data_IF_402273745288
#
_entry.id   IF_402273745288
#
_cell.length_a   1.000
_cell.length_b   1.000
_cell.length_c   1.000
_cell.angle_alpha   90.00
_cell.angle_beta   90.00
_cell.angle_gamma   90.00
#
_symmetry.space_group_name_H-M   'P 1'
#
loop_
_entity.id
_entity.type
_entity.pdbx_description
1 polymer ?
#
# COMPACT_ATOMS: atom_id res chain seq x y z
N UNK A 1 10.58 -5.84 30.45
CA UNK A 1 11.11 -7.26 29.71
C UNK A 1 10.39 -8.42 30.78
N UNK A 2 9.54 -8.84 29.82
CA UNK A 2 8.38 -9.71 29.88
C UNK A 2 9.02 -11.17 30.03
N UNK A 3 8.96 -12.33 30.96
CA UNK A 3 9.50 -13.79 30.97
C UNK A 3 8.39 -14.73 29.92
N UNK A 4 9.55 -14.90 28.62
CA UNK A 4 8.42 -15.99 27.81
C UNK A 4 8.85 -17.23 28.68
N UNK A 5 8.05 -18.20 28.86
CA UNK A 5 7.94 -19.64 29.35
C UNK A 5 8.61 -20.49 27.73
N UNK A 6 9.69 -20.04 27.29
CA UNK A 6 9.94 -21.57 26.22
C UNK A 6 10.09 -22.45 27.48
N UNK A 7 9.24 -23.33 26.61
CA UNK A 7 9.26 -25.16 27.14
C UNK A 7 10.66 -25.64 26.93
N UNK A 8 11.27 -25.20 27.89
CA UNK A 8 12.52 -25.41 28.19
C UNK A 8 13.21 -26.98 27.80
N UNK A 9 13.71 -27.09 26.18
CA UNK A 9 13.86 -28.46 25.55
C UNK A 9 15.33 -28.61 26.08
N UNK A 10 15.81 -29.67 26.74
CA UNK A 10 16.85 -30.07 27.68
C UNK A 10 18.22 -30.58 26.74
N UNK A 11 17.26 -31.51 26.00
CA UNK A 11 18.46 -31.90 24.95
C UNK A 11 18.88 -30.65 23.95
N UNK A 12 18.48 -29.97 23.45
CA UNK A 12 18.70 -28.78 22.48
C UNK A 12 19.27 -28.06 23.21
N UNK A 13 19.31 -27.82 24.13
CA UNK A 13 20.29 -26.69 24.90
C UNK A 13 21.90 -27.92 24.94
N UNK A 14 21.64 -28.84 25.65
CA UNK A 14 22.77 -30.08 26.00
C UNK A 14 23.46 -29.90 24.41
N UNK A 15 22.77 -29.77 23.31
CA UNK A 15 23.65 -30.12 22.05
C UNK A 15 24.39 -28.76 21.53
N UNK A 16 23.91 -27.34 22.13
CA UNK A 16 24.68 -25.84 22.28
C UNK A 16 25.71 -26.21 23.23
N UNK A 17 25.53 -26.56 24.36
CA UNK A 17 26.46 -26.77 25.37
C UNK A 17 27.74 -27.87 24.86
N UNK A 18 27.51 -28.79 24.50
CA UNK A 18 28.51 -29.68 23.74
C UNK A 18 29.05 -29.29 22.19
N UNK A 19 28.61 -28.35 21.66
CA UNK A 19 29.26 -27.48 20.35
C UNK A 19 30.06 -26.70 21.15
N UNK A 20 29.47 -25.67 22.06
CA UNK A 20 31.11 -25.06 22.48
C UNK A 20 31.81 -25.47 23.14
N UNK A 21 32.00 -26.80 23.91
CA UNK A 21 32.71 -27.55 24.11
C UNK A 21 34.16 -27.45 22.89
N UNK A 22 33.42 -27.60 21.70
CA UNK A 22 34.95 -27.58 20.81
C UNK A 22 35.14 -26.29 20.76
N UNK A 23 34.92 -25.22 20.93
CA UNK A 23 35.58 -23.78 20.77
C UNK A 23 36.74 -23.51 21.28
N UNK A 24 38.05 -23.35 20.64
CA UNK A 24 39.19 -23.58 20.99
C UNK A 24 39.29 -22.15 22.46
N UNK A 25 38.82 -21.39 21.85
CA UNK A 25 38.42 -19.99 22.23
C UNK A 25 38.47 -19.93 23.94
N UNK A 26 37.48 -20.87 24.18
CA UNK A 26 36.83 -20.77 25.50
C UNK A 26 38.10 -21.34 26.48
N UNK A 27 39.04 -21.99 25.93
CA UNK A 27 39.98 -22.77 26.96
C UNK A 27 40.93 -21.64 27.06
N UNK A 28 41.38 -21.01 25.72
CA UNK A 28 42.33 -19.74 26.15
C UNK A 28 42.04 -18.63 26.58
N UNK A 29 40.71 -18.23 26.71
CA UNK A 29 40.07 -17.17 27.46
C UNK A 29 39.85 -17.90 29.23
N UNK A 30 39.56 -19.27 29.41
CA UNK A 30 39.55 -19.56 30.72
C UNK A 30 41.00 -19.66 31.08
N UNK A 31 41.78 -20.18 30.12
CA UNK A 31 43.12 -20.59 31.37
C UNK A 31 44.02 -19.20 31.31
N UNK A 32 43.45 -17.80 30.80
CA UNK A 32 44.14 -16.23 31.06
C UNK A 32 43.41 -16.10 32.18
N UNK A 33 42.63 -16.51 32.40
CA UNK A 33 41.15 -15.76 33.95
C UNK A 33 41.91 -16.87 35.10
N UNK A 34 42.46 -18.08 34.48
CA UNK A 34 42.57 -19.14 35.78
C UNK A 34 43.90 -18.73 36.11
N UNK A 35 45.03 -18.17 35.09
CA UNK A 35 46.01 -17.78 35.78
C UNK A 35 46.45 -16.39 36.43
N UNK A 36 45.33 -15.89 36.00
CA UNK A 36 45.86 -14.29 36.55
C UNK A 36 44.92 -14.79 38.13
N UNK A 37 43.82 -15.23 38.17
CA UNK A 37 43.67 -15.68 40.18
C UNK A 37 44.51 -16.17 40.60
N UNK A 38 45.29 -17.28 40.07
CA UNK A 38 46.42 -18.23 40.54
C UNK A 38 47.85 -17.16 41.07
N UNK A 39 47.53 -16.23 40.02
CA UNK A 39 49.00 -15.30 40.50
C UNK A 39 48.50 -14.45 41.61
N UNK A 40 47.57 -14.03 41.71
CA UNK A 40 46.76 -12.82 42.40
C UNK A 40 46.45 -13.87 43.93
N UNK A 41 46.17 -15.05 44.07
CA UNK A 41 45.78 -15.61 45.12
C UNK A 41 47.02 -16.78 45.86
N UNK A 42 48.11 -16.98 45.10
CA UNK A 42 49.76 -17.61 45.55
C UNK A 42 48.97 -19.27 45.70
N UNK A 43 47.66 -19.53 44.97
CA UNK A 43 47.77 -21.00 45.62
C UNK A 43 47.11 -21.49 43.71
N UNK A 44 48.06 -22.64 43.70
CA UNK A 44 47.90 -23.54 42.53
C UNK A 44 46.98 -24.46 42.79
N UNK A 45 45.32 -24.13 42.51
CA UNK A 45 44.38 -24.76 42.11
C UNK A 45 44.02 -25.20 40.74
N UNK A 46 43.25 -25.83 40.19
CA UNK A 46 42.89 -26.55 38.96
C UNK A 46 41.45 -25.43 38.76
N UNK A 47 40.76 -25.54 40.17
CA UNK A 47 39.48 -24.87 40.12
C UNK A 47 39.55 -23.64 39.58
N UNK A 48 40.14 -22.62 39.20
CA UNK A 48 40.49 -21.51 38.66
C UNK A 48 40.43 -21.35 37.71
N UNK A 49 40.49 -22.66 36.91
CA UNK A 49 40.57 -22.91 35.44
C UNK A 49 39.27 -23.45 34.97
N UNK A 50 38.98 -24.50 35.79
CA UNK A 50 37.30 -25.17 35.36
C UNK A 50 36.60 -24.32 35.67
N UNK A 51 36.10 -23.54 36.62
CA UNK A 51 34.90 -22.48 37.01
C UNK A 51 35.04 -21.82 36.25
N UNK A 52 35.91 -20.74 35.32
CA UNK A 52 35.35 -20.18 34.31
C UNK A 52 34.67 -20.97 32.92
N UNK A 53 35.60 -21.57 32.83
CA UNK A 53 35.26 -22.78 31.87
C UNK A 53 33.87 -23.32 31.54
N UNK A 54 33.27 -23.68 32.41
CA UNK A 54 31.60 -24.08 33.08
C UNK A 54 30.75 -22.96 32.54
N UNK A 55 31.05 -21.90 33.56
CA UNK A 55 30.56 -20.73 33.36
C UNK A 55 30.27 -19.90 32.18
N UNK A 56 31.39 -20.13 30.97
CA UNK A 56 31.40 -19.64 30.00
C UNK A 56 30.92 -20.34 28.90
N UNK A 57 31.22 -21.78 29.31
CA UNK A 57 30.34 -22.40 28.05
C UNK A 57 28.79 -22.35 28.55
N UNK A 58 28.08 -22.86 29.97
CA UNK A 58 26.55 -22.28 29.82
C UNK A 58 26.19 -20.94 29.92
N UNK A 59 26.85 -19.29 30.16
CA UNK A 59 26.49 -18.71 29.78
C UNK A 59 26.30 -18.40 28.01
N UNK A 60 27.48 -18.43 27.21
CA UNK A 60 27.28 -18.41 25.66
C UNK A 60 25.73 -19.05 25.21
N UNK A 61 26.10 -20.80 25.73
CA UNK A 61 25.03 -21.84 25.42
C UNK A 61 23.49 -21.44 25.53
N UNK A 62 23.57 -20.53 26.49
CA UNK A 62 22.43 -20.02 26.89
C UNK A 62 21.75 -18.60 26.18
N UNK A 63 23.01 -17.72 25.82
CA UNK A 63 22.10 -17.20 24.70
C UNK A 63 22.44 -17.17 23.54
N UNK A 64 22.76 -18.22 22.52
CA UNK A 64 23.00 -18.71 21.46
C UNK A 64 21.76 -19.24 21.36
N UNK A 65 21.10 -20.37 22.42
CA UNK A 65 19.94 -20.48 22.72
C UNK A 65 18.89 -20.03 22.47
N UNK A 66 18.71 -18.57 23.19
CA UNK A 66 17.96 -17.51 23.43
C UNK A 66 17.55 -17.16 22.21
N UNK A 67 18.45 -16.62 21.44
CA UNK A 67 19.10 -16.22 20.10
C UNK A 67 18.95 -16.82 18.65
N UNK A 68 18.68 -18.18 18.96
CA UNK A 68 18.45 -19.02 17.48
C UNK A 68 17.64 -18.62 16.49
N UNK A 69 16.92 -18.22 17.58
CA UNK A 69 14.99 -17.71 16.47
C UNK A 69 15.37 -16.33 16.42
N UNK A 70 16.15 -15.65 17.21
CA UNK A 70 16.18 -14.30 16.31
C UNK A 70 17.00 -13.98 15.59
N UNK A 71 17.54 -14.96 15.35
CA UNK A 71 18.68 -14.77 13.90
C UNK A 71 18.10 -15.21 12.61
N UNK A 72 17.43 -16.47 12.45
CA UNK A 72 16.49 -16.15 11.69
C UNK A 72 15.31 -14.90 11.12
N UNK A 73 15.26 -14.36 12.26
CA UNK A 73 14.15 -13.43 11.80
C UNK A 73 15.60 -11.81 11.36
N UNK A 74 16.51 -12.22 12.23
CA UNK A 74 17.63 -10.88 11.47
C UNK A 74 18.35 -11.10 10.25
N UNK A 75 18.24 -12.22 9.56
CA UNK A 75 18.52 -12.57 8.89
C UNK A 75 17.67 -12.32 7.24
N UNK A 76 16.38 -11.62 7.65
CA UNK A 76 15.38 -11.49 7.08
C UNK A 76 15.90 -9.89 6.03
N UNK A 77 15.60 -9.23 4.90
CA UNK A 77 16.39 -8.34 4.53
C UNK A 77 15.58 -7.16 5.24
N UNK A 78 16.66 -6.37 6.04
CA UNK A 78 16.15 -5.11 7.19
C UNK A 78 14.83 -4.28 6.37
N UNK A 79 13.84 -4.69 5.52
CA UNK A 79 12.91 -3.80 4.93
C UNK A 79 12.18 -4.94 4.80
N UNK A 80 11.35 -5.34 5.56
CA UNK A 80 10.44 -6.16 5.34
C UNK A 80 9.32 -5.34 6.55
N UNK A 81 8.18 -5.01 5.56
CA UNK A 81 6.84 -4.27 6.17
C UNK A 81 6.11 -5.46 7.29
N UNK A 82 5.75 -5.06 8.50
CA UNK A 82 5.17 -5.48 9.03
C UNK A 82 3.94 -6.15 9.17
N UNK A 83 3.66 -7.25 9.77
CA UNK A 83 3.25 -8.30 10.48
C UNK A 83 4.59 -9.00 9.92
N UNK A 84 5.89 -9.59 10.59
CA UNK A 84 6.85 -10.63 10.52
C UNK A 84 6.77 -11.96 11.74
N UNK A 85 6.78 -12.77 11.56
CA UNK A 85 6.40 -13.70 12.71
C UNK A 85 7.15 -15.49 12.31
N UNK A 86 7.26 -16.11 13.20
CA UNK A 86 7.45 -17.33 12.84
C UNK A 86 5.87 -18.38 13.81
N UNK A 87 5.39 -18.89 12.93
CA UNK A 87 4.93 -20.09 13.22
C UNK A 87 4.72 -21.55 13.23
N UNK A 88 4.19 -22.17 14.25
CA UNK A 88 3.90 -23.98 13.78
C UNK A 88 2.79 -24.01 13.01
N UNK A 89 3.15 -25.28 12.60
CA UNK A 89 1.73 -26.32 11.43
C UNK A 89 0.24 -25.37 11.96
N UNK A 90 0.28 -25.29 13.11
CA UNK A 90 -0.86 -25.13 13.76
C UNK A 90 -1.90 -23.75 13.58
N UNK A 91 -0.42 -22.57 13.04
CA UNK A 91 -0.85 -21.27 13.28
C UNK A 91 -0.61 -20.83 14.48
N UNK A 92 0.24 -21.36 15.36
CA UNK A 92 0.37 -20.65 16.73
C UNK A 92 1.40 -19.74 16.70
N UNK A 93 1.79 -18.50 16.82
CA UNK A 93 2.89 -17.49 16.87
C UNK A 93 3.60 -17.93 17.96
N UNK A 94 5.13 -18.71 17.27
CA UNK A 94 6.13 -18.85 18.36
C UNK A 94 7.10 -17.81 18.55
N UNK A 95 7.59 -16.93 17.89
CA UNK A 95 8.32 -15.76 17.85
C UNK A 95 7.25 -14.99 16.50
N UNK A 96 7.76 -13.28 17.48
CA UNK A 96 7.62 -12.24 17.19
C UNK A 96 8.83 -11.12 17.46
N UNK A 97 8.82 -10.31 16.88
CA UNK A 97 9.89 -9.00 17.08
C UNK A 97 9.07 -7.75 16.76
N UNK A 98 9.73 -6.55 17.60
CA UNK A 98 9.68 -5.03 17.37
C UNK A 98 7.67 -4.95 17.42
N UNK A 99 7.79 -4.01 16.06
CA UNK A 99 6.36 -3.56 16.36
C UNK A 99 5.21 -4.69 15.83
N UNK A 100 5.81 -6.10 15.39
CA UNK A 100 5.08 -7.15 15.34
C UNK A 100 4.13 -8.08 16.48
N UNK A 101 5.64 -8.17 17.88
CA UNK A 101 5.22 -8.28 18.70
C UNK A 101 4.05 -7.40 19.92
N UNK A 102 4.67 -6.12 19.33
CA UNK A 102 3.90 -4.91 19.96
C UNK A 102 2.37 -5.11 19.29
N UNK A 103 2.10 -5.18 18.04
CA UNK A 103 0.51 -5.69 17.94
C UNK A 103 0.07 -7.00 18.39
N UNK A 104 0.81 -7.87 18.60
CA UNK A 104 0.61 -9.42 19.30
C UNK A 104 0.33 -9.43 20.62
N UNK A 105 1.08 -8.53 21.35
CA UNK A 105 0.63 -8.15 22.29
C UNK A 105 -1.07 -7.78 23.10
N UNK A 106 -0.63 -6.32 21.98
CA UNK A 106 -1.70 -5.44 22.64
C UNK A 106 -3.35 -6.02 21.98
N UNK A 107 -3.43 -6.66 20.65
CA UNK A 107 -4.63 -7.24 20.38
C UNK A 107 -4.54 -8.92 20.22
N UNK A 108 -3.89 -9.68 21.92
CA UNK A 108 -3.35 -10.83 22.57
C UNK A 108 -3.38 -11.79 21.31
N UNK A 109 -3.35 -12.07 19.95
CA UNK A 109 -3.31 -12.37 19.09
C UNK A 109 -1.88 -13.67 19.15
N UNK A 110 -2.38 -15.24 19.73
CA UNK A 110 -1.53 -15.98 20.11
C UNK A 110 -1.64 -17.34 18.53
N UNK A 111 -2.86 -17.03 17.25
CA UNK A 111 -2.81 -17.70 16.52
C UNK A 111 -3.37 -16.72 15.37
N UNK A 112 -2.44 -17.09 14.14
CA UNK A 112 -2.65 -16.79 12.78
C UNK A 112 -3.96 -15.86 12.32
N UNK A 113 -5.02 -17.03 12.61
CA UNK A 113 -6.19 -17.22 12.38
C UNK A 113 -7.26 -16.33 12.69
N UNK A 114 -6.44 -15.25 14.37
CA UNK A 114 -7.30 -14.37 14.62
C UNK A 114 -6.74 -13.24 14.10
N UNK A 115 -5.77 -13.49 12.72
CA UNK A 115 -5.06 -11.99 12.18
C UNK A 115 -5.98 -11.94 11.12
N UNK A 116 -6.39 -13.43 10.74
CA UNK A 116 -6.96 -13.30 9.13
C UNK A 116 -7.87 -13.80 8.69
N UNK A 117 -8.34 -14.57 9.86
CA UNK A 117 -9.61 -15.27 9.72
C UNK A 117 -9.11 -17.31 9.81
N UNK A 118 -10.17 -17.83 10.13
CA UNK A 118 -9.73 -19.52 10.18
C UNK A 118 -9.39 -20.55 8.60
N UNK A 119 -10.25 -19.58 8.04
CA UNK A 119 -10.32 -20.03 6.51
C UNK A 119 -8.69 -20.84 5.55
N UNK A 120 -7.91 -19.48 6.24
CA UNK A 120 -6.31 -18.88 5.21
C UNK A 120 -5.52 -20.26 6.45
N UNK A 121 -5.38 -20.85 7.24
CA UNK A 121 -4.59 -21.64 7.74
C UNK A 121 -3.85 -22.76 6.67
N UNK A 122 -4.74 -22.68 5.98
CA UNK A 122 -4.09 -24.21 4.93
C UNK A 122 -3.58 -23.52 4.06
N UNK A 123 -4.13 -22.55 3.09
CA UNK A 123 -3.25 -21.92 2.11
C UNK A 123 -2.26 -21.76 2.61
N UNK A 124 -1.81 -20.98 3.74
CA UNK A 124 -0.61 -20.39 4.32
C UNK A 124 0.69 -21.46 4.36
N UNK A 125 0.53 -22.66 5.21
CA UNK A 125 1.13 -23.78 5.10
C UNK A 125 1.22 -24.18 3.88
N UNK A 126 0.52 -24.81 2.94
CA UNK A 126 0.89 -24.95 1.12
C UNK A 126 1.65 -24.32 1.15
N UNK A 127 1.54 -23.14 0.86
CA UNK A 127 2.19 -22.24 0.49
C UNK A 127 3.83 -22.16 0.88
N UNK A 128 3.56 -22.25 2.35
CA UNK A 128 5.58 -22.56 2.72
C UNK A 128 6.28 -24.32 2.42
N UNK A 129 5.43 -25.02 2.41
CA UNK A 129 5.60 -26.25 1.98
C UNK A 129 6.18 -26.79 0.46
N UNK A 130 5.38 -26.22 -0.19
CA UNK A 130 5.20 -25.78 -1.66
C UNK A 130 5.66 -24.82 -2.58
N UNK A 131 6.25 -23.91 -1.39
CA UNK A 131 6.87 -22.51 -2.30
C UNK A 131 8.11 -23.33 -2.68
N UNK A 132 8.56 -23.25 -4.19
CA UNK A 132 10.06 -23.33 -4.52
C UNK A 132 10.70 -21.96 -4.43
N UNK A 133 11.97 -21.84 -3.21
CA UNK A 133 12.51 -20.89 -3.20
C UNK A 133 12.63 -20.14 -4.05
N UNK A 134 12.68 -18.73 -4.87
CA UNK A 134 13.21 -17.69 -5.65
C UNK A 134 11.96 -18.09 -6.90
N UNK A 135 10.29 -18.44 -6.95
CA UNK A 135 9.47 -18.26 -7.88
C UNK A 135 8.53 -16.86 -8.27
N UNK A 136 9.06 -15.52 -8.31
CA UNK A 136 8.27 -14.55 -8.72
C UNK A 136 6.54 -14.69 -8.64
N UNK A 137 6.85 -15.73 -9.09
CA UNK A 137 5.02 -16.39 -9.17
C UNK A 137 4.54 -17.13 -8.24
N UNK A 138 4.80 -17.25 -7.38
CA UNK A 138 4.55 -18.21 -5.96
C UNK A 138 3.05 -17.63 -5.71
N UNK A 139 2.18 -19.07 -5.39
CA UNK A 139 0.74 -18.02 -4.99
C UNK A 139 0.77 -17.71 -3.92
N UNK A 140 0.05 -16.45 -4.14
CA UNK A 140 0.21 -15.23 -2.94
C UNK A 140 -1.40 -15.32 -2.19
N UNK A 141 -1.15 -15.82 -0.84
CA UNK A 141 -2.40 -15.48 0.00
C UNK A 141 -2.92 -14.02 0.15
N UNK A 142 -4.05 -13.76 -0.58
CA UNK A 142 -4.66 -12.44 -0.17
C UNK A 142 -5.69 -12.42 1.38
N UNK A 143 -5.78 -11.58 2.44
CA UNK A 143 -6.86 -11.34 3.38
C UNK A 143 -6.46 -10.22 3.77
N UNK A 144 -7.65 -9.81 4.59
CA UNK A 144 -8.33 -9.02 4.82
C UNK A 144 -8.09 -9.27 6.34
N UNK A 145 -7.71 -8.24 7.32
CA UNK A 145 -7.78 -8.38 8.93
C UNK A 145 -8.54 -6.86 9.70
N UNK A 146 -9.39 -7.51 10.58
CA UNK A 146 -10.82 -6.87 10.58
C UNK A 146 -9.38 -5.97 11.96
N UNK A 147 -9.03 -6.73 12.70
CA UNK A 147 -7.93 -5.97 13.84
C UNK A 147 -7.29 -5.00 13.42
N UNK A 148 -6.81 -4.88 11.93
CA UNK A 148 -5.45 -3.78 11.24
C UNK A 148 -6.52 -2.78 10.76
N UNK A 149 -7.49 -3.57 9.99
CA UNK A 149 -8.66 -2.80 8.60
C UNK A 149 -7.54 -2.14 7.78
N UNK A 150 -6.89 -3.63 6.96
CA UNK A 150 -5.48 -3.43 6.25
C UNK A 150 -6.08 -5.03 5.28
N UNK A 151 -5.95 -4.59 4.68
CA UNK A 151 -5.47 -5.99 3.01
C UNK A 151 -4.25 -6.30 3.09
N UNK A 152 -3.49 -7.53 3.13
CA UNK A 152 -2.57 -7.79 3.32
C UNK A 152 -2.17 -9.44 2.22
N UNK A 153 -0.82 -9.39 1.44
CA UNK A 153 -0.08 -10.24 0.72
C UNK A 153 0.21 -10.75 1.91
N UNK A 154 -0.20 -11.77 1.99
CA UNK A 154 0.62 -12.77 2.90
C UNK A 154 1.91 -13.75 2.31
N UNK A 155 3.13 -13.91 2.79
CA UNK A 155 3.72 -14.73 2.10
C UNK A 155 4.62 -15.57 3.29
N UNK A 156 4.92 -17.01 2.97
CA UNK A 156 4.94 -18.01 4.13
C UNK A 156 6.11 -18.69 3.21
N UNK A 157 7.58 -19.21 4.31
CA UNK A 157 8.49 -20.25 3.47
C UNK A 157 8.57 -20.96 4.71
N UNK A 158 8.61 -22.28 4.63
CA UNK A 158 9.26 -22.91 5.14
C UNK A 158 10.92 -22.73 5.74
N UNK A 159 10.95 -23.35 7.43
CA UNK A 159 12.63 -23.01 7.68
C UNK A 159 13.12 -24.25 7.46
N UNK A 160 13.84 -24.48 6.87
CA UNK A 160 14.83 -25.19 6.29
C UNK A 160 16.13 -25.07 7.16
N UNK A 161 16.21 -25.47 8.61
CA UNK A 161 17.45 -26.07 8.98
C UNK A 161 17.22 -27.00 9.85
N UNK A 162 18.38 -28.23 10.46
CA UNK A 162 18.01 -29.22 10.89
C UNK A 162 17.55 -28.80 12.41
N UNK A 163 17.49 -28.19 13.07
CA UNK A 163 16.77 -27.94 14.29
C UNK A 163 15.36 -27.38 14.33
N UNK A 164 14.82 -26.98 13.00
CA UNK A 164 13.55 -26.27 12.74
C UNK A 164 12.80 -26.63 12.09
N UNK A 165 12.23 -27.82 12.13
CA UNK A 165 11.91 -28.77 11.22
C UNK A 165 9.89 -28.86 11.44
N UNK A 166 9.35 -28.38 10.57
CA UNK A 166 7.82 -28.08 11.33
C UNK A 166 7.54 -26.10 11.39
N UNK A 167 8.50 -25.51 11.34
CA UNK A 167 8.53 -24.08 11.51
C UNK A 167 8.66 -23.11 10.30
N UNK A 168 7.24 -22.41 10.55
CA UNK A 168 7.24 -21.42 9.03
C UNK A 168 7.07 -20.25 9.62
N UNK A 169 8.43 -19.74 8.77
CA UNK A 169 8.58 -18.04 8.58
C UNK A 169 7.18 -17.56 7.65
N UNK A 170 6.29 -16.11 8.39
CA UNK A 170 5.43 -15.70 7.74
C UNK A 170 5.76 -14.43 7.61
N UNK A 171 5.31 -13.47 6.72
CA UNK A 171 5.75 -12.16 6.42
C UNK A 171 4.06 -11.32 5.79
N UNK A 172 3.80 -10.59 6.24
CA UNK A 172 2.81 -9.75 5.54
C UNK A 172 3.37 -8.40 4.48
N UNK A 173 2.56 -8.10 3.35
CA UNK A 173 2.91 -7.14 2.99
C UNK A 173 1.58 -6.04 2.66
N UNK A 174 1.48 -4.96 3.00
CA UNK A 174 0.62 -3.79 2.83
C UNK A 174 -0.02 -3.87 1.46
N UNK A 175 -1.31 -4.48 1.10
CA UNK A 175 -1.95 -3.82 -0.38
C UNK A 175 -3.21 -3.68 0.06
N UNK A 176 -3.12 -2.83 1.00
CA UNK A 176 -4.71 -2.11 1.34
C UNK A 176 -4.54 -0.97 -0.12
N UNK A 177 -4.17 0.20 -0.32
CA UNK A 177 -3.66 1.02 -1.35
C UNK A 177 -4.51 -0.02 -2.99
N UNK A 178 -3.33 -0.83 -3.03
CA UNK A 178 -3.95 -1.91 -4.35
C UNK A 178 -5.04 -2.86 -4.11
N UNK A 179 -5.96 -2.87 -3.37
CA UNK A 179 -7.27 -3.33 -3.02
C UNK A 179 -8.34 -2.18 -3.36
N UNK A 180 -7.91 -1.00 -2.55
CA UNK A 180 -9.28 -0.33 -2.62
C UNK A 180 -8.48 0.47 -4.46
N UNK A 181 -7.50 0.38 -4.78
CA UNK A 181 -8.03 0.62 -6.62
C UNK A 181 -8.20 0.27 -7.46
N UNK A 182 -8.00 -1.57 -7.06
CA UNK A 182 -8.94 -2.23 -7.67
C UNK A 182 -10.56 -2.76 -7.62
N UNK A 183 -11.58 -2.27 -6.40
CA UNK A 183 -12.11 -2.11 -6.23
C UNK A 183 -12.79 -0.57 -6.81
N UNK A 184 -12.14 0.45 -7.05
CA UNK A 184 -12.68 1.76 -7.76
C UNK A 184 -12.49 1.66 -9.30
N UNK A 185 -11.58 0.63 -9.61
CA UNK A 185 -11.68 0.39 -10.92
C UNK A 185 -12.51 -0.66 -11.43
N UNK A 186 -12.96 -1.31 -10.76
CA UNK A 186 -14.37 -1.97 -10.96
C UNK A 186 -15.62 -1.13 -10.75
N UNK A 187 -15.29 -0.22 -9.43
CA UNK A 187 -16.59 0.42 -9.92
C UNK A 187 -16.76 1.81 -11.21
N UNK A 188 -15.80 2.22 -11.40
CA UNK A 188 -15.57 2.66 -12.66
C UNK A 188 -16.28 1.90 -14.11
N UNK A 189 -15.79 0.82 -14.05
CA UNK A 189 -15.98 -0.51 -15.34
C UNK A 189 -17.55 -0.35 -15.59
N UNK A 190 -18.40 -0.31 -14.50
CA UNK A 190 -19.37 -1.17 -13.90
C UNK A 190 -20.18 0.43 -14.49
N UNK A 191 -19.71 1.44 -13.63
CA UNK A 191 -20.18 2.88 -14.27
C UNK A 191 -20.34 3.16 -15.77
N UNK A 192 -19.13 3.19 -16.19
CA UNK A 192 -19.14 2.68 -17.82
C UNK A 192 -19.63 1.88 -18.49
N UNK A 193 -20.05 0.98 -18.23
CA UNK A 193 -21.24 -0.29 -18.95
C UNK A 193 -22.67 0.33 -18.48
N UNK A 194 -23.05 1.21 -17.43
CA UNK A 194 -23.69 1.52 -17.14
C UNK A 194 -24.40 2.92 -18.39
N UNK A 195 -23.37 3.98 -18.26
CA UNK A 195 -23.39 5.24 -19.45
C UNK A 195 -23.86 4.41 -21.03
N UNK A 196 -22.91 3.06 -21.02
CA UNK A 196 -23.06 3.03 -22.36
C UNK A 196 -24.77 2.34 -22.53
N UNK A 197 -25.37 2.00 -21.42
CA UNK A 197 -27.00 1.46 -21.83
C UNK A 197 -27.40 3.09 -21.76
N UNK A 198 -27.17 3.84 -20.91
CA UNK A 198 -28.10 5.23 -21.18
C UNK A 198 -27.75 6.15 -22.26
N UNK A 199 -26.68 5.35 -23.19
CA UNK A 199 -26.29 6.75 -23.98
C UNK A 199 -26.84 7.48 -24.62
N UNK A 200 -28.38 7.07 -25.14
CA UNK A 200 -29.62 8.23 -25.82
C UNK A 200 -29.85 9.04 -24.63
N UNK A 201 -29.96 8.55 -23.79
CA UNK A 201 -30.85 9.21 -22.84
C UNK A 201 -29.55 10.64 -22.34
N UNK A 202 -28.46 10.10 -22.45
CA UNK A 202 -27.16 11.35 -22.28
C UNK A 202 -27.32 12.01 -23.58
N UNK A 203 -27.73 11.63 -24.18
CA UNK A 203 -27.12 12.39 -25.49
C UNK A 203 -28.26 13.36 -26.16
N UNK A 204 -29.39 13.12 -25.28
CA UNK A 204 -30.96 13.39 -24.69
C UNK A 204 -30.74 14.59 -24.05
N UNK A 205 -30.73 14.24 -23.04
CA UNK A 205 -30.43 15.47 -21.83
C UNK A 205 -28.92 16.34 -22.15
N UNK A 206 -27.83 16.01 -22.26
CA UNK A 206 -26.60 16.88 -23.12
C UNK A 206 -26.10 16.76 -21.19
N UNK A 207 -26.22 15.77 -20.65
CA UNK A 207 -25.73 16.06 -19.31
C UNK A 207 -24.41 15.15 -18.71
N UNK A 208 -23.93 14.92 -20.27
CA UNK A 208 -23.12 14.06 -19.82
C UNK A 208 -21.42 14.13 -18.81
N UNK A 209 -21.44 15.53 -18.42
CA UNK A 209 -20.46 16.05 -17.72
C UNK A 209 -20.72 16.57 -16.64
N UNK A 210 -21.96 16.49 -16.42
CA UNK A 210 -22.85 16.48 -14.81
C UNK A 210 -22.44 14.89 -14.10
N UNK A 211 -22.67 13.81 -15.32
CA UNK A 211 -22.69 12.36 -14.90
C UNK A 211 -21.24 12.13 -14.29
N UNK A 212 -20.41 12.49 -15.05
CA UNK A 212 -19.22 12.47 -14.54
C UNK A 212 -18.93 12.67 -13.58
N UNK A 213 -18.96 14.61 -13.40
CA UNK A 213 -19.07 15.21 -11.88
C UNK A 213 -19.38 14.61 -10.84
N UNK A 214 -21.10 13.78 -10.78
CA UNK A 214 -21.21 12.98 -9.76
C UNK A 214 -20.55 12.12 -9.42
N UNK A 215 -19.62 10.73 -10.35
CA UNK A 215 -19.21 10.07 -10.24
C UNK A 215 -17.88 10.44 -9.47
N UNK A 216 -17.44 11.93 -9.90
CA UNK A 216 -16.03 12.41 -9.46
C UNK A 216 -16.08 12.77 -7.67
N UNK A 217 -16.43 13.46 -7.84
CA UNK A 217 -17.83 14.50 -6.53
C UNK A 217 -18.00 13.21 -4.84
N UNK A 218 -17.88 12.03 -5.43
CA UNK A 218 -17.73 11.19 -4.55
C UNK A 218 -16.29 11.25 -3.48
N UNK A 219 -15.40 11.10 -3.96
CA UNK A 219 -13.95 11.13 -3.61
C UNK A 219 -13.12 12.39 -3.62
N UNK A 220 -14.32 13.81 -4.07
CA UNK A 220 -13.32 14.72 -4.25
C UNK A 220 -14.60 16.02 -4.20
N UNK A 221 -13.93 16.88 -3.68
CA UNK A 221 -15.01 18.50 -2.86
C UNK A 221 -15.09 19.38 -4.37
N UNK A 222 -14.90 19.28 -5.13
CA UNK A 222 -15.27 19.60 -6.35
C UNK A 222 -14.08 19.36 -7.55
N UNK A 223 -15.23 19.64 -8.71
CA UNK A 223 -14.18 19.19 -10.16
C UNK A 223 -14.40 19.94 -11.05
N UNK A 224 -13.13 20.70 -12.25
CA UNK A 224 -13.43 20.96 -13.14
C UNK A 224 -13.37 20.16 -14.26
N UNK A 225 -14.26 20.48 -15.37
CA UNK A 225 -14.34 19.40 -16.73
C UNK A 225 -14.42 20.65 -17.49
N UNK A 226 -13.25 20.43 -18.64
CA UNK A 226 -12.81 21.85 -19.86
C UNK A 226 -13.03 20.89 -20.81
N UNK A 227 -13.05 21.36 -22.17
CA UNK A 227 -13.09 21.04 -23.42
C UNK A 227 -11.90 22.58 -23.74
N UNK A 228 -11.44 22.03 -24.98
CA UNK A 228 -10.57 22.88 -25.42
C UNK A 228 -11.55 23.27 -26.80
N UNK A 229 -11.11 24.88 -27.14
CA UNK A 229 -12.14 24.83 -27.99
C UNK A 229 -11.12 25.96 -29.39
N UNK A 230 -11.63 26.00 -29.99
CA UNK A 230 -10.82 26.75 -31.43
C UNK A 230 -9.63 27.42 -31.37
N UNK A 231 -9.55 28.32 -30.46
CA UNK A 231 -8.75 29.30 -30.54
C UNK A 231 -7.60 28.60 -28.74
N UNK A 232 -7.70 27.31 -28.65
CA UNK A 232 -7.35 26.17 -27.82
C UNK A 232 -7.19 27.00 -25.97
N UNK A 233 -8.20 27.84 -25.94
CA UNK A 233 -8.62 28.03 -24.53
C UNK A 233 -9.25 26.77 -24.11
N UNK A 234 -9.20 26.44 -23.13
CA UNK A 234 -10.05 25.41 -22.00
C UNK A 234 -11.37 26.46 -21.18
N UNK A 235 -12.64 25.86 -21.65
CA UNK A 235 -14.16 26.01 -21.47
C UNK A 235 -14.67 25.15 -20.80
N UNK A 236 -15.00 25.48 -19.93
CA UNK A 236 -15.61 24.63 -19.26
C UNK A 236 -16.50 24.70 -17.40
N UNK A 237 -17.00 24.00 -16.59
CA UNK A 237 -17.93 24.02 -15.78
C UNK A 237 -17.63 23.70 -14.40
N UNK A 238 -17.53 24.52 -13.22
CA UNK A 238 -16.76 23.41 -12.28
C UNK A 238 -18.09 23.19 -11.88
N UNK A 239 -17.73 21.95 -11.25
CA UNK A 239 -18.43 21.11 -10.17
C UNK A 239 -18.37 20.56 -9.02
N UNK A 240 -19.57 20.84 -8.01
CA UNK A 240 -20.09 20.61 -6.53
C UNK A 240 -20.50 19.95 -6.05
N UNK A 241 -20.13 19.14 -4.71
CA UNK A 241 -21.93 18.89 -3.90
C UNK A 241 -22.00 20.00 -3.17
N UNK A 242 -23.47 20.07 -2.94
CA UNK A 242 -23.57 20.86 -1.33
C UNK A 242 -25.36 20.50 -1.25
N UNK A 243 -25.43 20.20 0.01
CA UNK A 243 -26.34 19.67 0.48
C UNK A 243 -27.04 18.49 -0.26
N UNK A 244 -25.80 17.28 -0.68
CA UNK A 244 -26.86 16.08 -1.47
C UNK A 244 -27.40 16.52 -3.20
N UNK A 245 -26.59 17.62 -3.37
CA UNK A 245 -27.04 18.05 -5.20
C UNK A 245 -25.44 18.06 -5.29
N UNK A 246 -25.21 18.13 -6.80
CA UNK A 246 -24.51 18.99 -7.39
C UNK A 246 -24.62 20.04 -7.95
N UNK A 247 -24.17 20.99 -7.74
CA UNK A 247 -23.92 22.48 -8.25
C UNK A 247 -23.34 22.71 -9.45
N UNK A 248 -23.80 23.28 -10.08
CA UNK A 248 -22.55 23.41 -11.66
C UNK A 248 -22.51 25.19 -12.14
N UNK A 249 -21.17 25.42 -12.04
CA UNK A 249 -20.78 27.06 -12.72
C UNK A 249 -21.49 27.60 -13.89
N UNK A 250 -21.36 28.64 -13.75
CA UNK A 250 -21.58 29.22 -14.97
C UNK A 250 -20.23 29.03 -15.79
N UNK A 251 -20.14 29.06 -17.14
CA UNK A 251 -19.18 28.71 -18.14
C UNK A 251 -17.83 29.45 -17.54
N UNK A 252 -16.81 28.78 -17.61
CA UNK A 252 -15.68 29.42 -17.20
C UNK A 252 -14.81 29.46 -18.59
N UNK A 253 -13.95 30.24 -19.21
CA UNK A 253 -12.86 30.04 -19.89
C UNK A 253 -11.58 30.49 -19.35
N UNK A 254 -10.95 29.67 -19.47
CA UNK A 254 -9.01 29.70 -18.69
C UNK A 254 -8.70 29.77 -20.13
N UNK A 255 -7.61 30.84 -20.14
CA UNK A 255 -7.15 30.95 -21.55
C UNK A 255 -5.79 29.94 -21.58
N UNK A 256 -5.15 29.67 -23.15
CA UNK A 256 -4.07 28.75 -23.06
C UNK A 256 -2.73 29.32 -22.73
N UNK A 257 -2.50 30.40 -22.80
CA UNK A 257 -1.52 30.89 -21.85
C UNK A 257 -1.54 30.93 -20.49
N UNK A 258 -2.93 30.64 -19.43
CA UNK A 258 -2.47 30.32 -18.58
C UNK A 258 -1.35 29.49 -17.84
N UNK A 259 -0.90 30.18 -16.71
CA UNK A 259 -0.31 28.62 -15.92
C UNK A 259 -1.09 28.13 -14.79
N UNK A 260 -2.07 27.85 -14.89
CA UNK A 260 -3.16 27.06 -13.98
C UNK A 260 -2.28 25.50 -14.48
N UNK A 261 -2.35 24.58 -13.44
CA UNK A 261 -2.34 23.33 -13.39
C UNK A 261 -2.60 22.70 -14.38
N UNK A 262 -3.86 22.89 -14.63
CA UNK A 262 -4.87 22.28 -15.86
C UNK A 262 -4.07 22.37 -17.49
N UNK A 263 -3.46 23.94 -17.67
CA UNK A 263 -2.60 23.83 -18.64
C UNK A 263 -1.34 23.16 -18.78
N UNK A 264 -0.78 23.41 -17.60
CA UNK A 264 0.70 22.80 -17.51
C UNK A 264 0.44 21.18 -18.02
N UNK A 265 -0.79 20.86 -17.22
CA UNK A 265 -0.61 19.29 -17.95
C UNK A 265 -0.62 18.65 -18.91
N UNK A 266 -1.51 19.82 -19.87
CA UNK A 266 -1.68 19.59 -21.11
C UNK A 266 -0.28 20.09 -22.24
N UNK A 267 0.56 20.97 -21.91
CA UNK A 267 1.59 21.32 -22.21
C UNK A 267 3.14 20.08 -21.81
N UNK A 268 2.80 19.61 -20.89
CA UNK A 268 3.12 18.23 -20.45
C UNK A 268 3.14 17.27 -21.09
N UNK A 269 1.48 16.76 -21.45
CA UNK A 269 1.16 15.34 -21.65
C UNK A 269 1.17 14.70 -20.38
N UNK A 270 1.42 14.84 -19.11
CA UNK A 270 1.40 13.89 -17.63
C UNK A 270 0.37 14.77 -16.50
N UNK A 271 0.15 13.65 -15.69
CA UNK A 271 -0.76 14.05 -14.92
C UNK A 271 0.29 15.22 -13.77
N UNK A 272 -0.55 16.30 -13.17
CA UNK A 272 -0.19 17.16 -12.37
C UNK A 272 -0.72 17.08 -10.88
N UNK A 273 -0.31 16.71 -9.69
CA UNK A 273 -0.88 16.95 -8.53
C UNK A 273 -0.08 17.21 -7.47
N UNK A 274 -0.73 18.21 -6.45
CA UNK A 274 0.03 18.68 -5.86
C UNK A 274 -0.85 18.67 -4.09
N UNK A 275 -0.21 18.75 -3.32
CA UNK A 275 -0.95 18.97 -1.87
C UNK A 275 -0.19 20.42 -0.95
N UNK A 276 -1.19 20.47 -0.20
CA UNK A 276 -0.72 21.66 0.44
C UNK A 276 0.53 21.82 1.59
N UNK A 277 0.33 20.12 2.49
CA UNK A 277 1.10 19.72 3.21
C UNK A 277 2.77 19.85 2.65
N UNK A 278 2.95 20.55 1.57
CA UNK A 278 4.02 20.50 0.92
C UNK A 278 4.43 21.68 1.09
N UNK A 279 3.78 22.98 1.67
CA UNK A 279 3.78 24.49 1.85
C UNK A 279 4.04 24.82 3.03
N UNK A 280 3.83 26.00 2.90
CA UNK A 280 4.00 26.69 4.73
C UNK A 280 2.97 27.51 4.70
N UNK A 281 2.00 27.54 3.67
CA UNK A 281 0.49 28.21 3.91
C UNK A 281 0.50 28.36 2.31
N UNK A 282 -1.28 28.52 2.45
CA UNK A 282 -2.18 28.36 1.52
C UNK A 282 -1.89 29.34 0.13
N UNK A 283 -1.26 30.59 0.61
CA UNK A 283 -0.88 31.61 -0.48
C UNK A 283 0.21 31.41 -1.50
N UNK A 284 1.50 30.29 -0.69
CA UNK A 284 2.49 29.80 -1.25
C UNK A 284 2.06 28.88 -2.09
N UNK A 285 1.66 27.93 -1.42
CA UNK A 285 0.78 26.83 -2.30
C UNK A 285 0.11 27.56 -3.80
N UNK A 286 -0.67 28.40 -3.80
CA UNK A 286 -1.89 29.16 -5.09
C UNK A 286 -0.60 29.87 -5.78
N UNK A 287 0.34 30.53 -5.23
CA UNK A 287 1.61 31.22 -5.80
C UNK A 287 2.56 29.91 -6.95
N UNK A 288 2.92 28.66 -6.08
CA UNK A 288 3.34 28.25 -7.07
C UNK A 288 2.28 27.30 -7.99
N UNK A 289 0.76 26.95 -7.71
CA UNK A 289 0.10 26.72 -8.38
C UNK A 289 -1.50 27.03 -8.78
N UNK A 290 -0.78 28.26 -9.55
CA UNK A 290 -1.93 29.38 -10.09
C UNK A 290 -3.17 29.03 -10.71
N UNK A 291 -4.69 29.19 -9.44
CA UNK A 291 -5.64 28.43 -10.08
C UNK A 291 -6.39 30.07 -10.67
N UNK A 292 -7.30 29.49 -11.44
CA UNK A 292 -8.52 31.08 -11.91
C UNK A 292 -8.83 31.20 -10.49
N UNK A 293 -9.18 32.65 -10.36
CA UNK A 293 -9.97 33.24 -9.26
C UNK A 293 -11.99 32.80 -9.48
N UNK A 294 -11.84 32.37 -10.44
CA UNK A 294 -13.64 32.47 -10.62
C UNK A 294 -13.83 30.73 -10.31
N UNK A 295 -12.53 29.85 -10.56
CA UNK A 295 -12.56 28.21 -10.08
C UNK A 295 -12.72 28.25 -8.27
N UNK A 296 -12.05 29.63 -8.05
CA UNK A 296 -11.81 29.17 -6.19
C UNK A 296 -12.87 29.65 -5.76
N UNK A 297 -13.51 30.87 -6.30
CA UNK A 297 -14.64 31.32 -5.73
C UNK A 297 -15.76 30.83 -6.05
N UNK A 298 -16.30 29.88 -6.85
CA UNK A 298 -16.90 28.77 -6.85
C UNK A 298 -17.42 28.04 -5.96
N UNK A 299 -15.73 27.42 -5.98
CA UNK A 299 -15.38 26.12 -5.05
C UNK A 299 -15.57 26.79 -3.54
N UNK A 300 -15.19 27.68 -3.10
CA UNK A 300 -15.74 28.14 -1.79
C UNK A 300 -15.21 28.18 -0.75
N UNK A 301 -14.40 27.09 -0.71
CA UNK A 301 -13.39 26.34 0.09
C UNK A 301 -11.67 26.11 0.09
N UNK A 302 -10.87 26.64 0.89
CA UNK A 302 -9.47 26.28 0.58
C UNK A 302 -9.43 24.87 -0.08
N UNK A 303 -8.05 24.71 -1.06
CA UNK A 303 -7.69 23.92 -2.00
C UNK A 303 -6.60 23.24 -0.89
N UNK A 304 -6.78 22.05 -0.57
CA UNK A 304 -5.72 21.42 0.20
C UNK A 304 -4.85 20.69 -0.56
N UNK A 305 -5.65 20.20 -1.73
CA UNK A 305 -4.76 18.99 -2.75
C UNK A 305 -5.39 19.03 -4.64
N UNK A 306 -4.96 18.77 -5.23
CA UNK A 306 -5.06 18.88 -6.46
C UNK A 306 -4.90 17.85 -7.33
N UNK A 307 -5.63 16.91 -8.50
CA UNK A 307 -5.04 16.18 -9.50
C UNK A 307 -5.78 16.94 -10.47
N UNK A 308 -4.44 16.72 -11.98
CA UNK A 308 -5.09 17.05 -12.98
C UNK A 308 -4.63 16.35 -14.37
N UNK A 309 -5.33 15.93 -15.32
CA UNK A 309 -4.98 15.16 -16.52
C UNK A 309 -5.75 15.71 -17.90
N UNK A 310 -5.11 15.18 -18.67
CA UNK A 310 -5.83 15.42 -20.11
C UNK A 310 -6.18 14.45 -20.99
N UNK A 311 -6.70 14.14 -21.71
CA UNK A 311 -6.49 13.61 -22.82
C UNK A 311 -7.37 14.23 -24.26
N UNK A 312 -6.77 14.34 -25.35
CA UNK A 312 -7.18 15.10 -26.65
C UNK A 312 -7.99 16.45 -26.26
N UNK A 313 -8.94 16.94 -26.16
CA UNK A 313 -9.45 17.88 -26.10
C UNK A 313 -10.62 18.10 -24.75
N UNK A 314 -10.30 16.95 -24.16
CA UNK A 314 -10.99 16.98 -22.64
C UNK A 314 -9.56 17.05 -21.56
N UNK A 315 -10.06 17.65 -20.45
CA UNK A 315 -9.30 18.35 -19.62
C UNK A 315 -10.13 18.24 -18.08
N UNK A 316 -9.32 17.93 -17.27
CA UNK A 316 -9.90 17.89 -15.56
C UNK A 316 -9.17 17.51 -14.95
N UNK A 317 -9.31 18.78 -14.09
CA UNK A 317 -8.65 19.51 -12.74
C UNK A 317 -9.85 18.81 -11.12
N UNK A 318 -9.44 17.80 -10.37
CA UNK A 318 -10.54 17.45 -9.53
C UNK A 318 -9.40 17.65 -7.97
N UNK A 319 -10.06 18.62 -7.11
CA UNK A 319 -9.53 19.26 -6.14
C UNK A 319 -10.61 18.60 -4.44
N UNK A 320 -9.56 18.45 -3.83
CA UNK A 320 -9.45 18.19 -2.35
C UNK A 320 -10.16 16.94 -1.86
N UNK A 321 -9.62 15.79 -2.73
CA UNK A 321 -9.31 14.88 -2.62
C UNK A 321 -9.40 14.19 -1.06
N UNK A 322 -10.78 13.44 -0.92
CA UNK A 322 -10.72 12.96 0.17
C UNK A 322 -9.91 12.26 1.28
N UNK A 323 -8.98 11.66 0.57
CA UNK A 323 -7.98 10.54 1.30
C UNK A 323 -6.39 11.41 0.30
N UNK A 324 -4.91 10.86 0.70
CA UNK A 324 -3.85 11.30 0.16
C UNK A 324 -3.87 11.23 -1.56
N UNK A 325 -3.06 11.52 -1.98
CA UNK A 325 -2.92 10.95 -3.86
C UNK A 325 -1.60 10.44 -3.62
N UNK A 326 -1.92 9.28 -4.35
CA UNK A 326 -0.73 8.01 -4.20
C UNK A 326 -0.65 8.09 -5.75
N UNK A 327 0.34 7.53 -6.30
CA UNK A 327 0.86 6.75 -7.22
C UNK A 327 -0.61 6.53 -7.72
N UNK A 328 -1.61 4.81 -7.25
CA UNK A 328 -2.33 4.58 -7.46
C UNK A 328 -3.44 5.57 -7.69
N UNK A 329 -3.50 6.65 -7.02
CA UNK A 329 -4.71 7.99 -7.38
C UNK A 329 -4.64 8.25 -8.43
N UNK A 330 -3.49 8.41 -9.31
CA UNK A 330 -2.88 9.14 -10.75
C UNK A 330 -3.01 8.40 -11.18
N UNK A 331 -2.92 6.73 -11.16
CA UNK A 331 -3.13 5.93 -12.46
C UNK A 331 -4.88 5.70 -12.33
N UNK A 332 -5.43 5.86 -11.37
CA UNK A 332 -7.26 5.57 -11.30
C UNK A 332 -7.36 6.97 -12.35
N UNK A 333 -6.95 8.12 -11.74
CA UNK A 333 -7.47 9.03 -12.43
C UNK A 333 -7.08 9.43 -14.25
N UNK A 334 -6.00 8.84 -14.55
CA UNK A 334 -5.48 8.40 -15.92
C UNK A 334 -6.71 7.80 -16.67
N UNK A 335 -6.71 6.45 -16.23
CA UNK A 335 -7.93 6.05 -16.59
C UNK A 335 -9.29 5.70 -17.30
N UNK A 336 -9.71 7.18 -16.00
CA UNK A 336 -10.76 7.54 -15.64
C UNK A 336 -11.47 8.48 -17.10
N UNK A 337 -10.06 9.41 -17.33
CA UNK A 337 -10.08 10.56 -18.01
C UNK A 337 -10.49 10.26 -18.90
N UNK A 338 -9.29 9.19 -19.95
CA UNK A 338 -9.29 8.13 -20.88
C UNK A 338 -10.94 7.12 -21.72
N UNK A 339 -10.93 6.88 -20.43
CA UNK A 339 -12.51 5.84 -20.95
C UNK A 339 -13.36 7.51 -20.87
N UNK A 340 -13.37 8.56 -20.25
CA UNK A 340 -14.45 9.05 -20.07
C UNK A 340 -14.56 10.25 -21.71
N UNK A 341 -13.24 9.68 -21.84
CA UNK A 341 -12.83 11.06 -23.50
C UNK A 341 -13.75 9.85 -24.50
N UNK A 342 -13.26 8.92 -24.20
CA UNK A 342 -14.23 7.75 -25.26
C UNK A 342 -15.42 7.68 -24.83
N UNK A 343 -16.24 7.97 -24.09
CA UNK A 343 -17.35 8.14 -23.99
C UNK A 343 -18.09 9.47 -24.61
N UNK A 344 -17.51 10.60 -24.42
CA UNK A 344 -17.94 12.07 -24.35
C UNK A 344 -17.60 11.77 -26.74
N UNK A 345 -16.52 10.91 -26.72
CA UNK A 345 -16.93 11.14 -28.43
C UNK A 345 -18.09 10.28 -29.41
N UNK A 346 -18.26 9.11 -28.15
CA UNK A 346 -19.79 8.51 -28.67
C UNK A 346 -21.20 9.19 -28.48
N UNK A 347 -21.02 10.29 -27.65
CA UNK A 347 -21.84 11.23 -27.13
C UNK A 347 -21.93 12.20 -28.42
N UNK A 348 -20.83 12.74 -28.94
CA UNK A 348 -20.37 13.79 -29.65
C UNK A 348 -21.12 12.81 -30.92
N UNK A 349 -20.51 11.79 -31.63
CA UNK A 349 -20.71 11.10 -32.68
C UNK A 349 -22.44 10.71 -32.85
N UNK A 350 -22.96 10.32 -31.91
CA UNK A 350 -24.76 10.33 -31.86
C UNK A 350 -25.39 11.16 -31.84
N UNK A 351 -24.99 12.54 -31.05
CA UNK A 351 -25.44 13.74 -31.57
C UNK A 351 -25.24 14.35 -33.02
N UNK A 352 -24.00 13.82 -33.54
CA UNK A 352 -23.94 14.56 -35.26
C UNK A 352 -24.68 13.58 -35.78
N UNK A 353 -24.96 12.16 -35.56
CA UNK A 353 -25.72 11.67 -36.42
C UNK A 353 -27.47 11.88 -36.64
N UNK A 354 -28.03 12.43 -35.32
CA UNK A 354 -29.23 12.77 -34.94
C UNK A 354 -29.10 13.96 -35.80
N UNK A 355 -28.64 14.94 -35.53
CA UNK A 355 -28.50 16.24 -36.43
C UNK A 355 -28.57 16.09 -38.31
N UNK A 356 -27.82 14.66 -38.49
CA UNK A 356 -28.06 14.80 -40.05
C UNK A 356 -29.52 14.31 -40.34
N UNK A 357 -30.33 15.57 -41.53
CA UNK A 357 -31.27 15.49 -41.56
C UNK A 357 -30.88 14.11 -42.35
N UNK A 358 -32.40 13.07 -42.48
CA UNK A 358 -32.40 12.04 -43.15
C UNK A 358 -32.60 12.20 -44.80
N UNK A 359 -31.34 12.30 -45.25
CA UNK A 359 -31.40 12.47 -46.76
C UNK A 359 -30.70 11.22 -47.87
N UNK A 360 -31.96 10.19 -48.04
CA UNK A 360 -31.39 9.64 -49.17
C UNK A 360 -31.77 8.27 -48.68
N UNK A 361 -32.98 8.23 -48.56
CA UNK A 361 -33.74 7.19 -48.78
C UNK A 361 -34.56 7.24 -49.49
N UNK A 362 -35.24 7.76 -50.31
CA UNK A 362 -36.18 7.87 -51.40
C UNK A 362 -36.11 8.72 -52.36
N UNK A 363 -35.82 7.98 -53.67
CA UNK A 363 -36.02 8.13 -54.34
C UNK A 363 -34.66 7.35 -55.71
N UNK A 364 -35.30 6.43 -55.85
CA UNK A 364 -34.71 5.63 -57.23
C UNK A 364 -35.96 4.07 -57.42
N UNK A 365 -37.34 4.45 -57.95
CA UNK A 365 -38.39 3.78 -58.25
C UNK A 365 -38.31 4.06 -59.82
#
# INVERSE_FOLDING_TARGET
MSEYKQVFNLGTYLKFALAEFTQIKIYILASVIGFIICFFTDHYSTVPFIVPLIVQVLSRSGVKYRQRHLSALVELPAQTEAPVFIMNRNGEILLSVGKTQDLFTEYRITRIQQLIGPGLLAPVIEMAENGKSGDTHAPSVEAFSDITLKWYDIKAKAMASKESTGKILVWFQDITLRKIFDFRLQDLVRYSGTLLYTLENIVDSGDAFQTLSAFLLKDYDAVFITRTDEDKNLVGSVFKTTDDRVETSGVIMIPKESLAPINMSRKKAEIISDDIEGYDSQEAFLQKNPLDPRVLDFIGTPIRNFITYNEADLSIIAFNFKSKITAYEKRFFEFLVNNYRTMVMLVDLEKKRKDRPARHMGQDT
#
